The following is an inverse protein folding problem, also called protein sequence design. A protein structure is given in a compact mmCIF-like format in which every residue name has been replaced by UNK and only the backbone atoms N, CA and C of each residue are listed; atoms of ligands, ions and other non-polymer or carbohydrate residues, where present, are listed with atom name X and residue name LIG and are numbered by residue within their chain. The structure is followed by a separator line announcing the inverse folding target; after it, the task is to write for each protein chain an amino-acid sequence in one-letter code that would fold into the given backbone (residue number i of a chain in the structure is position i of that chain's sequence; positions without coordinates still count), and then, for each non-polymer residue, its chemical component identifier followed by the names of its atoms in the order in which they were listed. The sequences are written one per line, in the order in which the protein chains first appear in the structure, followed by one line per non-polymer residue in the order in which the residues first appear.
data_IF_284432366414
#
_entry.id   IF_284432366414
#
_cell.length_a   1.000
_cell.length_b   1.000
_cell.length_c   1.000
_cell.angle_alpha   90.00
_cell.angle_beta   90.00
_cell.angle_gamma   90.00
#
_symmetry.space_group_name_H-M   'P 1'
#
loop_
_entity.id
_entity.type
_entity.pdbx_description
1 polymer ?
#
# COMPACT_ATOMS: atom_id res chain seq x y z
N UNK A 1 -11.56 28.55 17.10
CA UNK A 1 -11.68 27.06 17.23
C UNK A 1 -12.16 26.49 17.99
N UNK A 2 -12.72 25.15 18.10
CA UNK A 2 -12.74 24.51 19.00
C UNK A 2 -12.03 23.45 19.60
N UNK A 3 -11.68 23.73 21.02
CA UNK A 3 -10.31 22.96 21.58
C UNK A 3 -10.77 21.51 21.78
N UNK A 4 -9.95 20.58 22.06
CA UNK A 4 -9.99 19.16 22.10
C UNK A 4 -9.21 19.08 23.12
N UNK A 5 -8.82 18.95 23.95
CA UNK A 5 -7.94 17.98 24.68
C UNK A 5 -8.37 16.31 25.41
N UNK A 6 -7.58 15.54 24.60
CA UNK A 6 -7.13 14.22 25.27
C UNK A 6 -5.91 13.82 26.38
N UNK A 7 -6.41 13.16 27.56
CA UNK A 7 -5.67 13.18 28.48
C UNK A 7 -5.60 11.72 29.19
N UNK A 8 -4.63 11.19 29.97
CA UNK A 8 -3.93 10.30 30.45
C UNK A 8 -3.42 9.41 29.85
N UNK A 9 -3.07 9.17 27.93
CA UNK A 9 -3.15 8.49 27.13
C UNK A 9 -1.46 8.55 26.99
N UNK A 10 -0.96 7.61 26.38
CA UNK A 10 0.19 6.78 26.24
C UNK A 10 0.53 7.49 24.52
N UNK A 11 0.71 8.06 24.52
CA UNK A 11 1.60 8.89 22.91
C UNK A 11 2.46 7.75 22.46
N UNK A 12 2.53 7.22 21.43
CA UNK A 12 3.34 6.08 21.01
C UNK A 12 3.77 6.88 19.49
N UNK A 13 5.24 6.73 19.51
CA UNK A 13 5.75 7.25 18.50
C UNK A 13 6.80 6.40 17.85
N UNK A 14 7.60 5.90 16.67
CA UNK A 14 8.93 5.08 15.75
C UNK A 14 9.71 5.35 17.29
N UNK A 15 10.07 6.02 18.13
CA UNK A 15 11.22 6.32 18.98
C UNK A 15 10.90 6.23 20.04
N UNK A 16 9.13 5.87 20.78
CA UNK A 16 8.75 5.45 22.26
C UNK A 16 7.80 5.69 22.70
N UNK A 17 7.43 5.59 24.01
CA UNK A 17 6.07 5.84 24.51
C UNK A 17 6.12 7.06 25.43
N UNK A 18 5.50 7.92 25.68
CA UNK A 18 5.13 8.88 26.53
C UNK A 18 3.96 9.28 27.00
N UNK A 19 3.99 9.38 28.53
CA UNK A 19 2.81 9.95 28.79
C UNK A 19 2.25 10.91 28.85
N UNK A 20 1.36 11.81 27.75
CA UNK A 20 1.54 13.27 27.69
C UNK A 20 0.05 14.04 27.38
N UNK A 21 -0.59 14.83 27.81
CA UNK A 21 -1.56 14.94 27.28
C UNK A 21 -1.53 15.40 25.59
N UNK A 22 -2.42 15.61 25.15
CA UNK A 22 -2.45 16.11 23.71
C UNK A 22 -3.83 17.37 23.52
N UNK A 23 -3.16 18.37 23.17
CA UNK A 23 -4.07 19.36 23.27
C UNK A 23 -4.35 20.06 21.28
N UNK A 24 -5.09 19.78 21.25
CA UNK A 24 -6.15 20.05 19.76
C UNK A 24 -6.66 21.47 19.79
N UNK A 25 -6.17 22.09 18.75
CA UNK A 25 -6.48 23.54 18.59
C UNK A 25 -7.69 23.31 17.18
N UNK A 26 -8.68 23.57 16.81
CA UNK A 26 -9.33 23.10 15.07
C UNK A 26 -8.64 21.55 14.86
N UNK A 27 -7.75 21.84 14.32
CA UNK A 27 -7.55 20.58 13.05
C UNK A 27 -6.23 20.11 13.64
N UNK A 28 -5.22 20.68 14.13
CA UNK A 28 -4.04 21.31 14.28
C UNK A 28 -3.63 20.68 16.37
N UNK A 29 -2.62 19.74 15.84
CA UNK A 29 -2.10 19.65 17.70
C UNK A 29 -1.49 20.68 18.00
N UNK A 30 -1.40 21.27 19.12
CA UNK A 30 -1.20 22.50 19.40
C UNK A 30 0.09 22.72 20.93
N UNK A 31 0.04 21.24 21.55
CA UNK A 31 0.92 21.07 22.97
C UNK A 31 0.91 19.56 22.32
N UNK A 32 1.92 19.30 23.31
CA UNK A 32 2.06 17.92 24.39
C UNK A 32 2.35 18.30 25.91
N UNK A 33 1.57 18.08 26.82
CA UNK A 33 1.56 18.41 28.39
C UNK A 33 2.23 17.52 28.97
N UNK A 34 2.95 17.19 29.53
CA UNK A 34 3.07 16.79 30.52
C UNK A 34 2.11 16.44 32.10
N UNK A 35 1.75 15.19 32.53
CA UNK A 35 0.97 15.00 33.51
C UNK A 35 0.84 16.32 34.53
N UNK A 36 -0.51 16.82 34.74
CA UNK A 36 -0.87 18.04 35.37
C UNK A 36 -0.15 19.45 34.92
N UNK A 37 0.20 19.06 33.79
CA UNK A 37 0.29 20.85 33.40
C UNK A 37 -1.02 21.47 32.65
N UNK A 38 -1.65 20.54 32.54
CA UNK A 38 -3.18 21.08 32.38
C UNK A 38 -3.93 22.09 33.29
N UNK A 39 -4.12 21.22 34.70
CA UNK A 39 -4.38 22.37 35.74
C UNK A 39 -3.34 23.33 36.10
N UNK A 40 -1.73 22.99 36.01
CA UNK A 40 -1.04 24.35 36.57
C UNK A 40 -0.67 25.59 35.71
N UNK A 41 -1.23 25.10 34.23
CA UNK A 41 -1.34 26.03 33.32
C UNK A 41 -2.65 27.01 33.29
N UNK A 42 -3.92 26.09 33.98
CA UNK A 42 -5.56 26.62 34.00
C UNK A 42 -5.74 26.54 32.37
N UNK A 43 -5.32 25.48 31.61
CA UNK A 43 -5.75 25.11 30.23
C UNK A 43 -7.14 24.78 30.08
N UNK A 44 -7.64 25.33 29.22
CA UNK A 44 -9.86 25.19 29.32
C UNK A 44 -9.63 24.35 27.66
N UNK A 45 -10.68 23.46 27.66
CA UNK A 45 -10.47 22.57 26.23
C UNK A 45 -12.73 22.14 25.95
N UNK A 46 -13.12 22.63 24.86
CA UNK A 46 -14.33 22.66 24.73
C UNK A 46 -14.95 21.08 24.36
N UNK A 47 -13.81 19.86 24.60
CA UNK A 47 -14.27 18.93 24.77
C UNK A 47 -12.95 17.81 25.31
N UNK A 48 -12.89 17.29 26.27
CA UNK A 48 -12.30 16.04 26.82
C UNK A 48 -12.66 14.94 26.20
N UNK A 49 -10.98 14.41 26.11
CA UNK A 49 -11.32 12.95 25.94
C UNK A 49 -10.31 12.11 26.84
N UNK A 50 -10.89 10.87 27.66
CA UNK A 50 -9.93 10.31 28.83
C UNK A 50 -9.74 9.28 27.64
N UNK A 51 -8.02 8.98 27.84
CA UNK A 51 -6.94 8.28 27.32
C UNK A 51 -6.38 7.35 28.47
N UNK A 52 -7.43 6.88 29.24
CA UNK A 52 -7.11 6.65 30.48
C UNK A 52 -6.76 5.39 30.32
N UNK A 53 -5.07 4.27 30.31
CA UNK A 53 -4.96 2.85 29.61
C UNK A 53 -5.21 2.69 28.62
N UNK A 54 -5.15 3.76 27.26
CA UNK A 54 -5.35 3.61 26.28
C UNK A 54 -4.07 4.04 25.38
N UNK A 55 -3.38 3.63 24.59
CA UNK A 55 -2.30 4.10 23.19
C UNK A 55 -3.25 5.09 22.64
N UNK A 56 -2.01 6.33 22.30
CA UNK A 56 -2.45 7.34 21.76
C UNK A 56 -1.80 7.42 20.23
N UNK A 57 -1.93 7.11 19.26
CA UNK A 57 -1.49 6.93 18.03
C UNK A 57 -1.54 7.92 16.85
N UNK A 58 -1.13 7.97 16.10
CA UNK A 58 -1.09 9.55 15.18
C UNK A 58 -1.68 7.73 14.02
N UNK A 59 -3.00 8.63 13.55
CA UNK A 59 -3.98 7.61 12.16
C UNK A 59 -3.05 6.83 11.23
N UNK A 60 -3.71 5.82 11.10
CA UNK A 60 -3.25 4.93 9.90
C UNK A 60 -2.97 5.62 8.59
N UNK A 61 -1.78 5.46 7.58
CA UNK A 61 -1.94 6.04 6.33
C UNK A 61 -1.60 4.88 5.39
N UNK A 62 -2.83 4.79 4.42
CA UNK A 62 -2.20 3.99 3.75
C UNK A 62 -2.37 4.24 2.05
N UNK A 63 -0.70 3.97 1.62
CA UNK A 63 -0.48 4.40 -0.17
C UNK A 63 -0.59 3.07 -0.99
N UNK A 64 -1.35 2.42 -0.55
CA UNK A 64 -2.12 1.49 -1.85
C UNK A 64 -3.74 0.97 -1.68
N UNK A 65 -3.99 2.09 -2.54
CA UNK A 65 -5.51 1.76 -2.90
C UNK A 65 -6.28 2.08 -3.89
N UNK A 66 -7.01 1.72 -4.49
CA UNK A 66 -7.80 1.45 -5.74
C UNK A 66 -9.34 1.40 -5.71
N UNK A 67 -9.30 2.88 -5.10
CA UNK A 67 -10.85 2.67 -4.79
C UNK A 67 -11.66 3.47 -6.85
N UNK A 68 -13.15 2.55 -6.64
CA UNK A 68 -13.31 2.59 -8.34
C UNK A 68 -12.60 2.00 -9.51
N UNK A 69 -11.36 1.26 -9.17
CA UNK A 69 -10.74 0.54 -10.38
C UNK A 69 -11.23 0.34 -11.06
N UNK A 70 -11.15 0.48 -12.55
CA UNK A 70 -11.53 0.09 -13.59
C UNK A 70 -10.54 -1.35 -14.32
N UNK A 71 -10.67 -2.77 -13.68
CA UNK A 71 -9.82 -3.90 -13.86
C UNK A 71 -10.23 -5.58 -14.17
N UNK A 72 -10.12 -5.72 -14.64
CA UNK A 72 -10.78 -7.46 -14.63
C UNK A 72 -12.13 -7.21 -15.89
N UNK A 73 -12.33 -6.72 -16.40
CA UNK A 73 -13.89 -6.27 -17.29
C UNK A 73 -14.69 -5.87 -15.98
N UNK A 74 -14.66 -5.32 -14.95
CA UNK A 74 -15.49 -3.96 -14.12
C UNK A 74 -14.64 -3.69 -13.24
N UNK A 75 -15.37 -2.88 -12.49
CA UNK A 75 -15.07 -1.83 -11.55
C UNK A 75 -14.74 -2.36 -10.43
N UNK A 76 -13.36 -1.98 -9.37
CA UNK A 76 -13.63 -2.24 -7.89
C UNK A 76 -15.31 -1.89 -7.09
N UNK A 77 -15.13 -2.50 -6.03
CA UNK A 77 -16.60 -2.34 -5.34
C UNK A 77 -16.69 -1.18 -4.69
N UNK A 78 -15.55 -0.72 -3.95
CA UNK A 78 -16.03 0.34 -3.33
C UNK A 78 -14.92 1.76 -3.91
N UNK A 79 -15.96 2.64 -3.62
CA UNK A 79 -16.34 3.98 -4.27
C UNK A 79 -15.30 4.88 -3.19
N UNK A 80 -14.54 6.04 -3.65
CA UNK A 80 -14.47 6.97 -2.83
C UNK A 80 -15.22 7.14 -1.41
N UNK A 81 -16.31 7.13 -1.83
CA UNK A 81 -17.37 7.21 -0.34
C UNK A 81 -17.47 6.32 0.86
N UNK A 82 -17.25 5.16 -0.05
CA UNK A 82 -17.40 3.50 0.87
C UNK A 82 -16.18 3.29 1.81
N UNK A 83 -15.36 3.40 0.22
CA UNK A 83 -13.62 2.75 1.02
C UNK A 83 -12.99 3.47 2.06
N UNK A 84 -13.40 5.10 2.21
CA UNK A 84 -12.96 6.19 2.78
C UNK A 84 -13.83 6.03 4.03
N UNK A 85 -14.73 5.83 4.24
CA UNK A 85 -15.76 5.23 5.54
C UNK A 85 -15.42 4.11 6.10
N UNK A 86 -14.70 2.79 5.46
CA UNK A 86 -14.34 2.09 5.59
C UNK A 86 -13.01 1.95 6.59
N UNK A 87 -12.28 3.25 5.60
CA UNK A 87 -10.59 3.83 5.92
C UNK A 87 -10.91 4.18 7.41
N UNK A 88 -12.05 4.82 7.60
CA UNK A 88 -12.13 5.85 9.05
C UNK A 88 -12.56 4.95 10.22
N UNK A 89 -13.30 4.02 10.11
CA UNK A 89 -13.40 2.51 10.77
C UNK A 89 -12.78 2.15 11.21
N UNK A 90 -11.51 1.75 10.72
CA UNK A 90 -10.65 0.63 10.98
C UNK A 90 -9.26 1.68 11.41
N UNK A 91 -9.53 3.02 11.44
CA UNK A 91 -8.51 4.22 12.10
C UNK A 91 -7.46 4.17 11.04
N UNK A 92 -7.69 4.69 10.02
CA UNK A 92 -7.42 5.19 8.60
C UNK A 92 -7.26 6.34 8.46
N UNK A 93 -5.93 7.84 8.81
CA UNK A 93 -7.12 8.93 8.36
C UNK A 93 -6.60 9.71 7.12
N UNK A 94 -5.58 8.62 6.40
CA UNK A 94 -5.01 9.24 4.79
C UNK A 94 -5.11 7.84 3.98
N UNK A 95 -5.47 8.07 2.90
CA UNK A 95 -5.15 6.85 1.98
C UNK A 95 -4.32 7.94 0.80
N UNK A 96 -3.48 7.12 0.01
CA UNK A 96 -3.22 7.72 -1.14
C UNK A 96 -3.45 6.58 -2.61
N UNK A 97 -4.64 6.97 -3.05
CA UNK A 97 -4.60 5.99 -3.86
C UNK A 97 -4.12 5.81 -5.84
N UNK A 98 -4.32 5.53 -6.62
CA UNK A 98 -3.47 5.13 -7.71
C UNK A 98 -4.50 5.87 -9.10
N UNK A 99 -4.51 7.16 -9.31
CA UNK A 99 -4.87 7.57 -10.35
C UNK A 99 -4.55 7.07 -11.63
N UNK A 100 -4.94 6.29 -12.63
CA UNK A 100 -5.05 5.71 -13.60
C UNK A 100 -4.89 6.06 -15.26
N UNK A 101 -4.11 5.83 -15.72
CA UNK A 101 -3.90 6.17 -17.25
C UNK A 101 -3.64 5.09 -17.88
N UNK A 102 -4.80 4.72 -18.67
CA UNK A 102 -4.81 3.70 -19.63
C UNK A 102 -4.00 3.72 -20.79
N UNK A 103 -3.76 2.76 -21.39
CA UNK A 103 -2.74 2.60 -22.38
C UNK A 103 -3.62 3.98 -23.88
N UNK A 104 -2.62 4.63 -24.12
CA UNK A 104 -3.57 5.27 -25.33
C UNK A 104 -4.00 6.94 -24.37
N UNK A 105 -4.42 6.80 -23.39
CA UNK A 105 -5.08 7.79 -22.25
C UNK A 105 -3.81 9.02 -22.08
N UNK A 106 -4.52 10.48 -22.13
CA UNK A 106 -3.28 11.08 -21.69
C UNK A 106 -3.46 11.11 -20.19
N UNK A 107 -2.05 11.02 -19.53
CA UNK A 107 -1.60 11.28 -17.84
C UNK A 107 -2.37 12.31 -17.41
N UNK A 108 -2.47 13.57 -17.59
CA UNK A 108 -2.84 14.67 -16.83
C UNK A 108 -4.24 14.65 -17.11
N UNK A 109 -4.99 14.16 -17.94
CA UNK A 109 -6.25 13.64 -18.27
C UNK A 109 -7.14 12.65 -17.19
N UNK A 110 -6.29 11.50 -17.21
CA UNK A 110 -6.51 10.37 -16.47
C UNK A 110 -6.72 11.30 -14.73
N UNK A 111 -5.37 11.72 -13.99
CA UNK A 111 -5.20 12.43 -12.67
C UNK A 111 -6.60 13.33 -12.32
N UNK A 112 -7.00 13.99 -13.77
CA UNK A 112 -8.06 14.81 -13.53
C UNK A 112 -9.38 14.03 -13.45
N UNK A 113 -9.60 12.76 -13.85
CA UNK A 113 -10.79 11.96 -13.83
C UNK A 113 -10.87 11.50 -12.07
N UNK A 114 -9.40 11.24 -11.77
CA UNK A 114 -9.38 10.70 -10.22
C UNK A 114 -9.58 11.56 -9.37
N UNK A 115 -9.43 13.05 -9.28
CA UNK A 115 -9.47 14.13 -8.88
C UNK A 115 -11.16 14.45 -8.66
N UNK A 116 -12.19 14.38 -10.11
CA UNK A 116 -13.05 14.67 -10.02
C UNK A 116 -14.24 13.34 -8.86
N UNK A 117 -13.13 12.18 -8.75
CA UNK A 117 -13.77 10.97 -8.16
C UNK A 117 -14.28 11.65 -6.83
N UNK A 118 -12.89 11.72 -6.38
CA UNK A 118 -12.16 11.47 -5.03
C UNK A 118 -12.93 13.39 -4.33
N UNK A 119 -13.23 13.99 -5.16
CA UNK A 119 -13.82 15.64 -4.45
C UNK A 119 -14.96 15.48 -4.02
N UNK A 120 -14.91 15.91 -2.85
CA UNK A 120 -16.36 15.91 -1.93
C UNK A 120 -16.81 14.30 -1.63
N UNK A 121 -16.13 13.50 -2.01
CA UNK A 121 -16.77 12.07 -1.76
C UNK A 121 -16.00 11.45 -0.60
N UNK A 122 -14.57 11.71 -0.49
CA UNK A 122 -13.75 11.57 0.80
C UNK A 122 -14.14 11.82 2.20
N UNK A 123 -14.07 10.95 2.84
CA UNK A 123 -14.47 10.87 4.47
C UNK A 123 -13.02 11.16 5.43
N UNK A 124 -11.65 11.16 4.60
CA UNK A 124 -10.78 11.31 5.26
C UNK A 124 -9.65 11.66 4.16
N UNK A 125 -8.43 12.29 4.84
CA UNK A 125 -7.54 13.16 3.79
C UNK A 125 -7.37 12.25 2.67
N UNK A 126 -7.02 12.29 1.47
CA UNK A 126 -6.55 11.60 0.17
C UNK A 126 -5.66 12.21 -0.44
N UNK A 127 -4.72 11.36 -1.42
CA UNK A 127 -3.96 11.96 -2.02
C UNK A 127 -3.70 10.81 -3.60
N UNK A 128 -2.63 10.87 -4.24
CA UNK A 128 -3.04 10.41 -5.48
C UNK A 128 -1.07 9.55 -6.25
N UNK A 129 -1.03 8.31 -6.25
CA UNK A 129 0.03 8.17 -6.99
C UNK A 129 -0.52 8.05 -8.40
N UNK A 130 0.02 8.16 -9.69
CA UNK A 130 -0.11 7.74 -11.18
C UNK A 130 0.43 6.72 -11.47
N UNK A 131 -0.73 5.50 -11.75
CA UNK A 131 -0.34 4.61 -13.05
C UNK A 131 -0.27 5.44 -14.32
N UNK A 132 1.23 4.96 -14.88
CA UNK A 132 1.35 5.01 -16.39
C UNK A 132 0.82 3.39 -16.94
N UNK A 133 0.34 3.64 -18.19
CA UNK A 133 -0.13 2.06 -18.78
C UNK A 133 0.33 2.61 -19.77
N UNK A 134 1.08 3.16 -20.43
CA UNK A 134 1.64 3.30 -21.86
C UNK A 134 2.89 4.25 -21.61
N UNK A 135 4.26 3.74 -21.56
CA UNK A 135 5.21 4.72 -21.61
C UNK A 135 5.66 5.59 -23.16
N UNK A 136 5.14 6.62 -23.74
CA UNK A 136 5.84 7.37 -25.10
C UNK A 136 6.29 8.76 -24.18
N UNK A 137 6.95 9.69 -25.26
CA UNK A 137 7.33 10.99 -24.89
C UNK A 137 6.94 11.70 -24.43
N UNK A 138 5.11 11.95 -24.64
CA UNK A 138 4.27 12.64 -24.02
C UNK A 138 3.90 11.88 -22.20
N UNK A 139 3.93 10.71 -21.99
CA UNK A 139 3.98 10.34 -20.67
C UNK A 139 4.94 10.64 -19.65
N UNK A 140 6.57 10.46 -20.33
CA UNK A 140 7.35 11.18 -19.43
C UNK A 140 7.70 12.35 -19.62
N UNK A 141 6.95 12.87 -20.58
CA UNK A 141 6.80 14.94 -20.37
C UNK A 141 5.91 15.30 -19.20
N UNK A 142 4.76 14.07 -19.51
CA UNK A 142 3.42 14.51 -18.19
C UNK A 142 4.04 14.32 -16.81
N UNK A 143 5.22 13.19 -16.57
CA UNK A 143 5.70 12.78 -15.52
C UNK A 143 6.37 13.89 -14.82
N UNK A 144 7.27 14.79 -15.86
CA UNK A 144 7.43 15.98 -15.36
C UNK A 144 7.19 17.17 -14.97
N UNK A 145 5.57 17.57 -15.93
CA UNK A 145 4.48 18.44 -15.66
C UNK A 145 4.02 17.89 -14.07
N UNK A 146 3.28 17.00 -13.82
CA UNK A 146 2.76 16.41 -12.26
C UNK A 146 3.46 16.63 -11.37
N UNK A 147 5.12 16.08 -11.50
CA UNK A 147 5.91 16.70 -10.11
C UNK A 147 5.46 18.13 -10.13
N UNK A 148 6.30 18.66 -11.21
CA UNK A 148 6.21 20.45 -10.84
C UNK A 148 5.07 21.09 -10.92
N UNK A 149 3.74 20.56 -11.19
CA UNK A 149 2.52 21.33 -10.78
C UNK A 149 1.30 20.80 -10.33
N UNK A 150 1.25 19.59 -10.22
CA UNK A 150 0.14 18.76 -9.15
C UNK A 150 0.48 17.98 -7.95
N UNK A 151 1.89 18.10 -7.95
CA UNK A 151 2.39 17.57 -6.24
C UNK A 151 2.37 15.84 -7.00
N UNK A 152 2.29 15.18 -7.64
CA UNK A 152 2.57 13.83 -7.82
C UNK A 152 3.77 13.32 -7.88
N UNK A 153 4.45 12.72 -6.86
CA UNK A 153 5.92 12.78 -6.80
C UNK A 153 5.65 11.13 -7.20
N UNK A 154 5.13 10.12 -7.55
CA UNK A 154 5.27 8.45 -7.36
C UNK A 154 4.64 8.50 -8.50
N UNK A 155 5.40 7.19 -9.09
CA UNK A 155 4.71 6.38 -10.68
C UNK A 155 4.68 5.03 -10.27
N UNK A 156 3.03 4.70 -10.58
CA UNK A 156 3.12 2.96 -10.54
C UNK A 156 3.59 2.31 -11.67
N UNK A 157 4.30 1.53 -12.06
CA UNK A 157 4.83 0.77 -13.43
C UNK A 157 4.24 -1.10 -13.06
N UNK A 158 4.30 -1.32 -13.93
CA UNK A 158 3.90 -3.08 -14.11
C UNK A 158 5.03 -3.76 -14.75
N UNK A 159 5.48 -5.09 -14.63
CA UNK A 159 6.31 -5.79 -15.07
C UNK A 159 5.23 -7.23 -15.47
N UNK A 160 3.69 -6.91 -15.40
CA UNK A 160 2.72 -8.19 -15.40
C UNK A 160 1.48 -7.40 -16.16
N UNK A 161 0.65 -8.00 -16.40
CA UNK A 161 -0.20 -7.82 -17.21
C UNK A 161 -0.24 -7.30 -18.44
N UNK A 162 0.25 -8.21 -19.62
CA UNK A 162 0.39 -7.89 -20.54
C UNK A 162 -0.97 -7.65 -21.73
N UNK A 163 -1.23 -6.66 -22.38
CA UNK A 163 -1.69 -5.92 -22.89
C UNK A 163 -2.73 -5.18 -22.20
N UNK A 164 -2.48 -4.66 -20.79
CA UNK A 164 -3.08 -3.84 -19.70
C UNK A 164 -2.41 -2.90 -19.64
N UNK A 165 -1.10 -3.14 -18.77
CA UNK A 165 -0.22 -2.43 -17.87
C UNK A 165 0.88 -2.41 -18.01
N UNK A 166 1.52 -3.98 -19.22
CA UNK A 166 2.56 -4.57 -18.99
C UNK A 166 3.71 -3.21 -19.75
N UNK A 167 4.74 -2.78 -18.49
CA UNK A 167 5.71 -2.06 -19.44
C UNK A 167 7.38 -3.02 -19.67
N UNK A 168 8.02 -2.70 -20.58
CA UNK A 168 8.91 -3.47 -21.23
C UNK A 168 10.21 -2.98 -20.08
N UNK A 169 11.33 -3.60 -19.84
CA UNK A 169 12.46 -2.93 -19.42
C UNK A 169 12.86 -1.80 -20.55
N UNK A 170 13.24 -1.46 -21.37
CA UNK A 170 13.18 -0.44 -21.87
C UNK A 170 12.36 1.04 -22.05
N UNK A 171 11.27 0.94 -21.56
CA UNK A 171 10.12 1.92 -21.18
C UNK A 171 10.39 1.80 -20.04
N UNK A 172 10.59 1.23 -18.94
CA UNK A 172 10.66 1.02 -17.22
C UNK A 172 12.36 2.12 -17.24
N UNK A 173 12.92 1.53 -17.88
CA UNK A 173 14.25 2.08 -17.75
C UNK A 173 14.16 3.78 -18.23
N UNK A 174 13.21 3.85 -19.13
CA UNK A 174 13.03 5.18 -19.84
C UNK A 174 12.39 6.42 -18.59
N UNK A 175 11.35 6.07 -18.00
CA UNK A 175 10.34 6.12 -16.49
C UNK A 175 11.33 6.32 -15.55
N UNK A 176 12.51 5.23 -15.50
CA UNK A 176 13.15 5.45 -14.01
C UNK A 176 14.53 7.24 -14.32
N UNK A 177 14.88 6.66 -15.89
CA UNK A 177 15.59 7.77 -16.31
C UNK A 177 14.78 9.46 -15.98
N UNK A 178 13.86 9.55 -16.57
CA UNK A 178 13.27 10.40 -16.07
C UNK A 178 12.99 11.04 -14.42
N UNK A 179 12.40 10.05 -13.88
CA UNK A 179 12.62 10.19 -12.54
C UNK A 179 13.63 10.21 -11.86
N UNK A 180 14.61 10.08 -12.23
CA UNK A 180 16.17 10.41 -11.79
C UNK A 180 16.28 12.00 -12.24
N UNK A 181 15.99 12.98 -13.01
CA UNK A 181 15.73 13.90 -13.54
C UNK A 181 14.87 14.90 -12.29
N UNK A 182 14.03 14.32 -12.27
CA UNK A 182 12.77 15.09 -11.81
C UNK A 182 12.56 14.77 -9.89
N UNK A 183 13.37 13.96 -9.62
CA UNK A 183 13.17 13.52 -7.95
C UNK A 183 12.50 12.72 -7.64
N UNK A 184 11.11 12.13 -8.80
CA UNK A 184 10.11 11.32 -8.43
C UNK A 184 10.15 9.78 -7.95
N UNK A 185 9.42 9.01 -7.09
CA UNK A 185 9.68 7.59 -6.53
C UNK A 185 9.04 6.67 -8.04
N UNK A 186 10.11 5.84 -8.26
CA UNK A 186 9.22 4.95 -9.22
C UNK A 186 8.20 3.55 -8.36
N UNK A 187 7.16 3.17 -8.58
CA UNK A 187 6.33 2.57 -7.79
C UNK A 187 6.23 1.09 -8.85
N UNK A 188 7.24 -0.01 -8.29
CA UNK A 188 6.87 -1.24 -9.22
C UNK A 188 5.94 -2.33 -8.32
N UNK A 189 5.07 -2.81 -9.45
CA UNK A 189 4.31 -4.52 -9.62
C UNK A 189 4.86 -5.04 -10.33
N UNK A 190 6.03 -6.32 -9.31
CA UNK A 190 7.53 -6.83 -9.54
C UNK A 190 6.81 -8.50 -9.92
N UNK A 191 6.06 -8.19 -10.87
CA UNK A 191 6.54 -9.89 -11.38
C UNK A 191 6.62 -10.10 -12.66
N UNK A 192 7.10 -11.21 -12.99
CA UNK A 192 7.64 -11.50 -14.47
C UNK A 192 6.17 -11.88 -15.35
N UNK A 193 5.63 -11.14 -15.90
CA UNK A 193 4.39 -11.42 -16.44
C UNK A 193 4.20 -12.14 -17.64
N UNK A 194 5.22 -11.92 -18.45
CA UNK A 194 5.48 -12.75 -20.07
C UNK A 194 5.87 -14.46 -19.25
N UNK A 195 6.08 -14.50 -18.66
CA UNK A 195 6.75 -16.14 -17.72
C UNK A 195 5.15 -16.75 -17.03
N UNK A 196 4.69 -15.49 -16.60
CA UNK A 196 3.49 -16.05 -15.80
C UNK A 196 2.16 -16.79 -16.82
N UNK A 197 2.25 -15.37 -17.93
CA UNK A 197 1.30 -15.79 -18.86
C UNK A 197 1.37 -16.97 -19.42
N UNK A 198 2.70 -17.79 -20.10
CA UNK A 198 2.87 -19.09 -20.37
C UNK A 198 2.23 -19.96 -19.70
N UNK A 199 2.24 -19.62 -17.90
CA UNK A 199 2.13 -20.82 -17.19
C UNK A 199 0.45 -20.92 -16.60
N UNK A 200 -0.15 -19.73 -16.98
CA UNK A 200 -1.76 -19.33 -17.43
C UNK A 200 -2.36 -20.40 -18.36
N UNK A 201 -2.00 -20.08 -19.76
CA UNK A 201 -1.74 -21.10 -20.75
C UNK A 201 -1.76 -22.57 -20.72
N UNK A 202 -0.95 -22.66 -19.84
CA UNK A 202 -0.60 -23.93 -19.93
C UNK A 202 -1.24 -24.85 -18.56
N UNK A 203 -1.46 -24.30 -17.68
CA UNK A 203 -2.60 -24.79 -16.66
C UNK A 203 -4.04 -24.73 -17.52
N UNK A 204 -4.61 -23.49 -18.18
CA UNK A 204 -6.03 -23.95 -19.27
C UNK A 204 -5.60 -24.86 -19.72
N UNK A 205 -4.83 -25.07 -20.68
CA UNK A 205 -4.69 -26.10 -21.74
C UNK A 205 -4.85 -27.23 -21.04
N UNK A 206 -4.20 -27.78 -19.55
CA UNK A 206 -4.70 -28.79 -18.56
C UNK A 206 -6.00 -28.92 -18.41
N UNK A 207 -7.14 -27.94 -18.71
CA UNK A 207 -8.15 -27.84 -18.19
C UNK A 207 -8.50 -27.79 -16.38
N UNK A 208 -7.04 -26.95 -15.68
CA UNK A 208 -6.90 -26.71 -14.53
C UNK A 208 -7.52 -25.12 -14.41
N UNK A 209 -8.86 -24.98 -14.26
CA UNK A 209 -9.40 -23.78 -14.27
C UNK A 209 -10.20 -23.34 -12.43
N UNK A 210 -9.74 -23.87 -11.76
CA UNK A 210 -9.95 -23.72 -10.30
C UNK A 210 -9.14 -22.54 -9.89
N UNK A 211 -9.41 -21.72 -8.79
CA UNK A 211 -8.90 -20.55 -8.40
C UNK A 211 -7.36 -20.54 -7.94
N UNK A 212 -7.57 -22.01 -7.23
CA UNK A 212 -5.80 -22.06 -7.28
C UNK A 212 -4.81 -22.27 -7.80
N UNK A 213 -5.19 -22.52 -8.89
CA UNK A 213 -4.33 -22.43 -10.32
C UNK A 213 -3.22 -20.76 -10.46
N UNK A 214 -4.46 -19.70 -9.98
CA UNK A 214 -3.82 -18.44 -10.09
C UNK A 214 -2.45 -18.20 -9.43
N UNK A 215 -2.56 -18.97 -8.03
CA UNK A 215 -1.25 -19.03 -7.44
C UNK A 215 -0.08 -20.12 -7.98
N UNK A 216 -0.72 -21.58 -8.24
CA UNK A 216 0.16 -21.96 -9.27
C UNK A 216 1.12 -21.70 -10.69
N UNK A 217 0.30 -20.48 -11.12
CA UNK A 217 0.87 -19.76 -12.12
C UNK A 217 1.62 -19.11 -11.54
N UNK A 218 1.97 -18.56 -10.55
CA UNK A 218 2.25 -17.32 -10.31
C UNK A 218 3.65 -17.54 -9.16
N UNK A 219 4.59 -18.75 -9.61
CA UNK A 219 5.55 -18.93 -8.62
C UNK A 219 6.42 -17.72 -7.88
N UNK A 220 6.77 -17.85 -6.61
CA UNK A 220 7.25 -16.79 -5.70
C UNK A 220 8.40 -16.57 -6.80
N UNK A 221 9.71 -17.06 -7.09
CA UNK A 221 10.81 -16.68 -7.75
C UNK A 221 10.36 -16.26 -8.98
N UNK A 222 9.25 -16.25 -9.34
CA UNK A 222 8.97 -15.09 -10.75
C UNK A 222 8.35 -13.72 -10.08
N UNK A 223 8.24 -13.24 -8.81
CA UNK A 223 8.29 -12.11 -7.96
C UNK A 223 9.82 -11.94 -7.77
N UNK A 224 10.56 -12.74 -6.90
CA UNK A 224 12.00 -12.85 -6.68
C UNK A 224 12.77 -11.90 -7.87
N UNK A 225 12.35 -12.49 -9.50
CA UNK A 225 13.11 -12.39 -10.38
C UNK A 225 12.87 -10.85 -10.80
N UNK A 226 11.28 -10.53 -10.72
CA UNK A 226 11.48 -9.40 -11.36
C UNK A 226 11.20 -7.91 -10.40
N UNK A 227 11.38 -8.34 -8.99
CA UNK A 227 11.92 -7.40 -8.22
C UNK A 227 13.46 -7.36 -8.02
N UNK A 228 14.60 -8.01 -8.28
CA UNK A 228 15.72 -7.96 -8.54
C UNK A 228 16.37 -7.23 -9.96
N UNK A 229 15.23 -7.62 -10.88
CA UNK A 229 15.40 -6.80 -12.71
C UNK A 229 15.46 -5.38 -11.99
N UNK A 230 14.06 -5.14 -11.42
CA UNK A 230 13.66 -4.03 -11.33
C UNK A 230 14.60 -3.06 -10.38
N UNK A 231 15.84 -3.30 -9.64
CA UNK A 231 16.66 -3.20 -8.63
C UNK A 231 17.68 -2.56 -9.75
N UNK A 232 18.09 -3.73 -10.46
CA UNK A 232 19.16 -3.55 -11.50
C UNK A 232 18.79 -2.39 -12.33
N UNK A 233 17.29 -2.27 -13.04
CA UNK A 233 17.13 -0.89 -14.26
C UNK A 233 17.21 0.34 -13.04
N UNK A 234 16.91 0.34 -12.01
CA UNK A 234 17.21 1.20 -10.99
C UNK A 234 18.57 2.07 -10.42
N UNK A 235 19.11 1.43 -10.56
CA UNK A 235 21.15 1.46 -10.34
C UNK A 235 21.21 1.79 -11.52
N UNK A 236 20.84 1.63 -12.71
CA UNK A 236 21.27 2.01 -14.19
C UNK A 236 20.34 3.09 -14.69
N UNK A 237 19.43 3.20 -13.41
CA UNK A 237 18.91 4.85 -14.09
C UNK A 237 19.80 5.63 -13.21
N UNK A 238 20.54 5.48 -12.52
CA UNK A 238 21.50 6.05 -11.65
C UNK A 238 20.74 6.07 -9.81
N UNK A 239 20.45 5.04 -9.27
CA UNK A 239 20.14 4.89 -8.19
C UNK A 239 18.45 5.57 -8.07
N UNK A 240 17.55 5.42 -8.82
CA UNK A 240 16.50 6.51 -8.63
C UNK A 240 15.81 5.74 -7.61
N UNK A 241 14.98 6.04 -6.57
CA UNK A 241 13.98 6.09 -5.89
C UNK A 241 13.06 4.96 -5.83
N UNK A 242 13.32 3.85 -5.36
CA UNK A 242 12.48 2.71 -6.18
C UNK A 242 11.49 2.21 -4.84
N UNK A 243 10.09 2.04 -5.27
CA UNK A 243 9.70 1.06 -4.25
C UNK A 243 8.41 -0.07 -4.92
N UNK A 244 9.01 -1.18 -4.28
CA UNK A 244 8.38 -2.11 -4.52
C UNK A 244 6.88 -2.60 -3.55
N UNK A 245 5.79 -2.32 -4.77
CA UNK A 245 4.56 -2.69 -3.75
C UNK A 245 4.09 -3.97 -3.73
N UNK A 246 3.24 -4.47 -2.50
CA UNK A 246 2.71 -5.71 -2.06
C UNK A 246 3.52 -6.93 -2.01
N UNK A 247 5.07 -6.90 -1.16
CA UNK A 247 5.47 -7.99 -1.62
C UNK A 247 4.77 -8.95 -0.92
N UNK A 248 5.04 -10.38 -1.21
CA UNK A 248 4.57 -11.35 -0.96
C UNK A 248 5.46 -12.73 -0.86
N UNK A 249 7.16 -12.72 -1.07
CA UNK A 249 7.28 -13.76 -1.53
C UNK A 249 9.10 -13.49 -0.69
N UNK A 250 9.44 -14.51 0.23
CA UNK A 250 10.92 -14.33 1.04
C UNK A 250 11.85 -13.90 -0.11
N UNK A 251 11.79 -14.39 -1.88
CA UNK A 251 12.72 -14.11 -2.61
C UNK A 251 12.90 -12.52 -2.91
N UNK A 252 11.87 -12.07 -3.12
CA UNK A 252 11.30 -10.88 -3.93
C UNK A 252 11.82 -9.85 -2.14
N UNK A 253 11.56 -10.44 -0.97
CA UNK A 253 12.27 -9.47 0.27
C UNK A 253 13.72 -9.92 0.26
N UNK A 254 14.17 -11.27 0.16
CA UNK A 254 15.63 -11.22 0.05
C UNK A 254 16.45 -10.21 -1.33
N UNK A 255 15.99 -10.20 -2.54
CA UNK A 255 16.47 -9.41 -3.46
C UNK A 255 16.53 -7.66 -2.22
N UNK A 256 15.23 -7.50 -2.40
CA UNK A 256 15.15 -5.92 -1.40
C UNK A 256 16.20 -5.56 -0.60
N UNK A 257 16.12 -6.71 0.37
CA UNK A 257 16.73 -6.50 1.46
C UNK A 257 18.29 -6.17 1.35
N UNK A 258 18.68 -6.95 0.78
CA UNK A 258 19.96 -7.09 -0.68
C UNK A 258 20.59 -5.99 -1.09
N UNK A 259 19.69 -5.86 -1.75
CA UNK A 259 20.20 -3.94 -2.47
C UNK A 259 19.65 -3.00 -1.23
N UNK A 260 19.24 -2.90 0.26
CA UNK A 260 19.06 -1.83 0.76
C UNK A 260 20.66 -2.08 1.56
N UNK A 261 21.05 -3.36 1.86
CA UNK A 261 22.56 -3.19 3.05
C UNK A 261 23.41 -2.94 1.77
N UNK A 262 23.36 -3.05 0.39
CA UNK A 262 24.13 -2.20 -0.11
C UNK A 262 24.29 -0.65 -0.42
N UNK A 263 22.85 0.15 0.06
CA UNK A 263 22.95 1.33 0.44
C UNK A 263 22.47 1.53 -0.91
N UNK A 264 20.94 1.14 -1.61
CA UNK A 264 20.80 1.25 -2.53
C UNK A 264 19.36 2.32 -2.31
N UNK A 265 18.81 3.28 -3.00
CA UNK A 265 17.26 3.53 -2.35
C UNK A 265 16.25 3.10 -2.77
N UNK A 266 15.92 1.83 -2.12
CA UNK A 266 15.18 1.11 -2.46
C UNK A 266 14.28 0.38 -1.09
N UNK A 267 12.93 0.56 -1.58
CA UNK A 267 11.70 0.45 -0.24
C UNK A 267 10.94 -0.44 -0.41
N UNK A 268 10.20 -1.58 0.32
CA UNK A 268 9.14 -2.15 0.11
C UNK A 268 7.92 -2.37 1.13
N UNK A 269 7.18 -2.93 0.79
CA UNK A 269 5.81 -2.76 1.45
C UNK A 269 5.43 -4.06 1.48
N UNK A 270 4.45 -4.57 1.93
CA UNK A 270 3.65 -5.66 2.27
C UNK A 270 2.68 -5.78 2.58
N UNK A 271 1.49 -6.45 2.36
CA UNK A 271 -0.10 -6.45 2.84
C UNK A 271 -0.40 -7.27 3.46
N UNK A 272 -1.63 -6.94 4.68
CA UNK A 272 -2.32 -7.77 5.60
C UNK A 272 -2.27 -9.35 5.14
N UNK A 273 -2.97 -9.47 4.13
CA UNK A 273 -3.32 -10.66 3.36
C UNK A 273 -1.86 -11.60 3.00
N UNK A 274 -0.84 -11.21 2.57
CA UNK A 274 0.32 -12.30 2.99
C UNK A 274 1.16 -12.01 3.85
N UNK A 275 0.72 -11.37 5.25
CA UNK A 275 0.95 -12.00 6.21
C UNK A 275 0.13 -13.16 7.66
N UNK A 276 -0.99 -13.49 6.87
CA UNK A 276 -1.62 -13.90 7.48
C UNK A 276 -2.47 -15.30 6.79
N UNK A 277 -3.00 -14.99 5.59
CA UNK A 277 -3.14 -16.07 4.67
C UNK A 277 -2.76 -17.31 3.96
N UNK A 278 -2.77 -18.09 3.52
CA UNK A 278 -2.36 -19.37 3.31
C UNK A 278 -2.85 -19.76 1.86
N UNK A 279 -2.27 -20.14 0.79
CA UNK A 279 -2.98 -21.14 -0.64
C UNK A 279 -3.97 -22.05 0.09
N UNK A 280 -3.72 -23.51 1.14
CA UNK A 280 -4.34 -24.07 0.96
C UNK A 280 -5.77 -23.88 2.34
N UNK A 281 -5.41 -22.97 3.21
CA UNK A 281 -6.48 -22.77 4.35
C UNK A 281 -7.72 -21.67 3.03
N UNK A 282 -7.20 -21.06 1.90
CA UNK A 282 -7.83 -19.83 1.69
C UNK A 282 -8.08 -19.74 0.05
N UNK A 283 -7.31 -19.65 -0.84
CA UNK A 283 -7.28 -20.14 -2.31
C UNK A 283 -7.47 -21.27 -2.56
N UNK A 284 -7.04 -22.05 -2.43
CA UNK A 284 -7.06 -23.49 -2.15
C UNK A 284 -9.13 -23.98 -1.85
N UNK A 285 -9.80 -23.31 -1.10
CA UNK A 285 -10.91 -24.28 -1.07
C UNK A 285 -11.98 -24.78 -1.86
N UNK A 286 -12.76 -25.49 -1.38
CA UNK A 286 -13.31 -26.24 -2.63
C UNK A 286 -14.40 -25.49 -3.35
N UNK A 287 -14.88 -25.76 -4.56
CA UNK A 287 -14.83 -25.40 -5.65
C UNK A 287 -14.35 -24.20 -5.94
N UNK A 288 -15.50 -23.03 -6.01
CA UNK A 288 -15.36 -21.86 -6.67
C UNK A 288 -14.76 -20.87 -5.68
N UNK A 289 -15.48 -21.04 -4.58
CA UNK A 289 -14.68 -20.11 -3.08
C UNK A 289 -13.48 -19.72 -3.12
N UNK A 290 -12.84 -20.42 -3.21
CA UNK A 290 -11.45 -20.05 -3.18
C UNK A 290 -10.78 -18.36 -4.43
N UNK A 291 -12.17 -18.04 -5.25
CA UNK A 291 -12.15 -17.02 -5.53
C UNK A 291 -12.23 -15.57 -4.72
N UNK A 292 -12.65 -15.77 -3.60
CA UNK A 292 -12.80 -14.22 -2.79
C UNK A 292 -11.00 -13.78 -2.79
N UNK A 293 -10.39 -15.32 -2.74
CA UNK A 293 -8.61 -14.86 -2.38
C UNK A 293 -7.77 -14.65 -3.54
N UNK A 294 -8.69 -14.41 -4.63
CA UNK A 294 -7.59 -14.10 -5.65
C UNK A 294 -7.35 -12.65 -5.32
N UNK A 295 -5.88 -12.41 -5.54
CA UNK A 295 -5.01 -10.95 -5.73
C UNK A 295 -3.68 -11.24 -6.62
N UNK A 296 -3.30 -10.49 -6.63
CA UNK A 296 -1.86 -10.23 -7.37
C UNK A 296 -0.58 -9.59 -6.78
N UNK A 297 0.17 -9.41 -6.16
CA UNK A 297 0.64 -11.42 -6.24
C UNK A 297 -0.40 -12.32 -5.53
N UNK A 298 -0.18 -13.43 -5.42
CA UNK A 298 -1.10 -14.26 -4.88
C UNK A 298 -0.52 -14.63 -4.04
N UNK A 299 -1.76 -15.14 -2.89
CA UNK A 299 -1.72 -15.87 -1.52
C UNK A 299 -0.04 -17.00 -2.11
N UNK A 300 0.53 -16.97 -1.02
CA UNK A 300 1.60 -18.20 -0.92
C UNK A 300 1.31 -19.08 -0.06
N UNK A 301 1.82 -20.44 -0.40
CA UNK A 301 1.79 -21.83 0.02
C UNK A 301 2.55 -21.58 1.24
N UNK A 302 2.03 -22.23 2.43
CA UNK A 302 2.35 -22.74 4.00
C UNK A 302 3.57 -23.72 3.47
N UNK A 303 3.11 -24.48 2.31
CA UNK A 303 4.04 -26.02 2.06
C UNK A 303 5.30 -25.65 1.12
N UNK A 304 5.65 -24.17 0.56
CA UNK A 304 6.83 -23.85 -0.22
C UNK A 304 7.85 -24.38 1.13
N UNK A 305 9.20 -24.12 -0.18
CA UNK A 305 10.29 -24.09 0.16
C UNK A 305 10.88 -22.76 1.73
N UNK A 306 10.01 -21.87 1.20
CA UNK A 306 10.38 -20.66 2.17
C UNK A 306 8.96 -21.15 3.48
N UNK A 307 9.53 -20.51 4.30
CA UNK A 307 8.40 -19.66 5.52
C UNK A 307 8.17 -18.37 4.71
N UNK A 308 6.92 -17.82 3.85
CA UNK A 308 6.75 -16.65 3.77
C UNK A 308 6.29 -15.78 4.37
N UNK A 309 5.44 -16.00 5.49
CA UNK A 309 4.69 -15.26 6.69
C UNK A 309 5.88 -15.30 7.51
N UNK A 310 6.90 -16.32 7.84
CA UNK A 310 7.83 -15.93 8.74
C UNK A 310 8.94 -14.80 8.32
N UNK A 311 9.64 -15.09 7.15
CA UNK A 311 9.98 -14.02 6.04
C UNK A 311 9.93 -12.64 6.40
N UNK A 312 8.30 -12.28 5.98
CA UNK A 312 7.45 -11.13 5.62
C UNK A 312 7.93 -10.54 6.91
N UNK A 313 7.43 -10.97 8.50
CA UNK A 313 7.40 -10.21 9.95
C UNK A 313 8.42 -9.88 10.35
N UNK A 314 9.31 -11.06 9.50
CA UNK A 314 10.95 -10.84 10.23
C UNK A 314 11.34 -9.55 9.36
N UNK A 315 11.04 -9.24 8.13
CA UNK A 315 11.73 -8.28 7.57
C UNK A 315 10.95 -6.89 7.91
N UNK A 316 9.41 -7.04 8.08
CA UNK A 316 9.02 -5.81 8.97
C UNK A 316 9.78 -5.30 10.40
N UNK A 317 10.18 -6.51 11.27
CA UNK A 317 10.93 -6.52 12.61
C UNK A 317 12.10 -5.85 12.30
N UNK A 318 12.58 -6.58 11.05
CA UNK A 318 14.40 -5.39 10.84
C UNK A 318 14.46 -4.51 9.94
N UNK A 319 13.03 -3.96 9.48
CA UNK A 319 12.94 -2.48 9.29
C UNK A 319 13.57 -3.05 7.32
N UNK A 320 13.66 -4.61 6.60
CA UNK A 320 13.61 -4.28 5.62
C UNK A 320 12.96 -3.80 4.70
N UNK A 321 11.59 -4.29 5.14
CA UNK A 321 10.42 -3.99 4.99
C UNK A 321 9.83 -2.67 6.05
N UNK A 322 9.62 -1.21 4.55
CA UNK A 322 9.20 0.21 5.24
C UNK A 322 8.00 0.17 5.84
N UNK A 323 6.76 -0.79 5.00
CA UNK A 323 5.14 0.01 4.90
C UNK A 323 4.52 -1.38 5.12
N UNK A 324 3.65 -1.48 5.92
CA UNK A 324 2.31 -2.36 5.32
C UNK A 324 0.97 -1.16 5.10
N UNK A 325 0.77 -1.45 3.93
CA UNK A 325 -0.20 -1.23 3.12
C UNK A 325 -1.33 -2.06 2.74
N UNK A 326 -2.52 -1.84 1.98
CA UNK A 326 -3.53 -2.80 1.40
C UNK A 326 -3.56 -3.37 0.54
N UNK A 327 -3.50 -2.65 -0.64
CA UNK A 327 -3.86 -3.34 -1.82
C UNK A 327 -5.34 -3.19 -2.10
N UNK A 328 -5.73 -2.51 -1.34
CA UNK A 328 -7.40 -2.11 -1.38
C UNK A 328 -8.13 -2.15 -2.61
N UNK A 329 -8.86 -3.69 -3.30
CA UNK A 329 -8.80 -3.58 -4.30
C UNK A 329 -10.49 -4.59 -4.22
N UNK A 330 -11.26 -4.29 -3.36
CA UNK A 330 -12.56 -5.33 -3.17
C UNK A 330 -12.89 -5.67 -4.76
N UNK A 331 -13.63 -7.01 -4.77
CA UNK A 331 -14.70 -7.28 -5.67
C UNK A 331 -15.35 -8.00 -5.24
N UNK A 332 -16.71 -8.08 -5.11
CA UNK A 332 -17.96 -8.77 -4.76
C UNK A 332 -18.14 -10.41 -5.77
N UNK A 333 -18.37 -11.33 -4.99
CA UNK A 333 -18.42 -12.44 -5.16
C UNK A 333 -19.44 -12.95 -6.42
N UNK A 334 -20.52 -12.18 -6.05
CA UNK A 334 -21.63 -12.67 -7.05
C UNK A 334 -21.39 -11.29 -7.52
N UNK A 335 -21.40 -11.56 -9.29
CA UNK A 335 -21.32 -10.55 -10.17
C UNK A 335 -20.23 -10.29 -10.84
N UNK A 336 -19.21 -10.21 -9.85
CA UNK A 336 -18.06 -9.71 -10.48
C UNK A 336 -16.84 -11.33 -10.09
N UNK A 337 -16.61 -11.10 -9.05
CA UNK A 337 -14.93 -12.77 -9.37
C UNK A 337 -16.12 -13.77 -10.12
N UNK A 338 -17.28 -14.35 -10.29
CA UNK A 338 -17.91 -15.14 -11.15
C UNK A 338 -17.97 -14.36 -12.07
N UNK A 339 -17.45 -13.50 -12.64
CA UNK A 339 -16.72 -13.58 -14.52
C UNK A 339 -15.60 -14.39 -14.63
N UNK A 340 -14.72 -15.18 -13.58
CA UNK A 340 -13.49 -16.23 -13.69
C UNK A 340 -14.44 -17.49 -13.65
N UNK A 341 -15.47 -17.56 -13.59
CA UNK A 341 -16.19 -19.26 -13.57
C UNK A 341 -15.87 -20.00 -14.43
N UNK A 342 -15.25 -21.11 -13.93
CA UNK A 342 -14.48 -22.20 -15.20
C UNK A 342 -13.04 -21.58 -16.09
N UNK A 343 -12.60 -20.85 -15.07
CA UNK A 343 -11.71 -19.84 -15.70
C UNK A 343 -10.83 -19.19 -14.77
N UNK A 344 -9.98 -18.89 -14.06
CA UNK A 344 -9.15 -18.47 -13.03
C UNK A 344 -8.28 -17.34 -13.32
N UNK A 345 -8.35 -17.41 -14.88
CA UNK A 345 -7.51 -16.17 -15.18
C UNK A 345 -8.40 -14.98 -15.63
N UNK A 346 -9.22 -15.35 -15.89
CA UNK A 346 -10.74 -14.36 -15.46
C UNK A 346 -11.35 -13.26 -14.38
N UNK A 347 -11.02 -14.16 -13.12
CA UNK A 347 -11.25 -13.84 -11.83
C UNK A 347 -10.73 -12.16 -11.79
N UNK A 348 -11.68 -11.29 -11.52
CA UNK A 348 -11.01 -9.89 -11.13
C UNK A 348 -9.95 -10.20 -9.77
N UNK A 349 -8.52 -9.50 -10.06
CA UNK A 349 -7.78 -9.84 -9.19
C UNK A 349 -7.66 -9.01 -7.90
N UNK A 350 -8.35 -8.75 -6.25
CA UNK A 350 -8.19 -7.83 -5.50
C UNK A 350 -8.84 -8.38 -4.49
N UNK A 351 -8.32 -7.51 -3.58
CA UNK A 351 -9.00 -8.18 -2.15
C UNK A 351 -9.26 -6.88 -0.93
N UNK A 352 -10.71 -6.65 -0.16
CA UNK A 352 -10.63 -5.68 0.96
C UNK A 352 -9.82 -5.80 1.77
N UNK A 353 -9.17 -5.06 2.59
CA UNK A 353 -8.57 -4.70 3.88
C UNK A 353 -8.31 -3.51 4.69
N UNK A 354 -8.91 -2.46 3.71
CA UNK A 354 -8.37 -0.88 4.53
C UNK A 354 -8.73 -0.53 5.38
N UNK A 355 -10.30 -1.64 5.99
CA UNK A 355 -10.71 -1.30 7.21
C UNK A 355 -9.96 -1.99 8.71
N UNK A 356 -9.32 -3.01 7.96
CA UNK A 356 -8.51 -4.39 9.17
C UNK A 356 -7.02 -3.98 9.12
N UNK A 357 -6.50 -3.15 7.85
CA UNK A 357 -5.21 -3.29 8.66
C UNK A 357 -4.98 -2.98 9.41
N UNK A 358 -5.26 -2.21 10.41
CA UNK A 358 -4.69 -1.34 11.47
C UNK A 358 -4.70 -2.44 12.22
N UNK A 359 -6.05 -3.21 12.45
CA UNK A 359 -6.06 -4.24 13.77
C UNK A 359 -5.05 -5.64 13.27
N UNK A 360 -5.15 -6.21 12.44
CA UNK A 360 -4.73 -7.00 11.96
C UNK A 360 -3.16 -6.90 12.00
N UNK A 361 -2.49 -6.04 11.47
CA UNK A 361 -1.42 -5.37 12.23
C UNK A 361 -0.97 -5.17 13.45
N UNK A 362 -1.70 -4.40 13.89
CA UNK A 362 -1.35 -4.66 15.93
C UNK A 362 -1.53 -6.25 16.45
N UNK A 363 -2.50 -6.97 15.45
CA UNK A 363 -2.58 -8.39 15.98
C UNK A 363 -1.09 -9.25 15.97
N UNK A 364 -0.39 -8.83 15.48
CA UNK A 364 1.29 -8.92 15.39
C UNK A 364 2.26 -8.17 16.58
N UNK A 365 1.32 -6.99 16.71
CA UNK A 365 2.09 -6.68 18.22
C UNK A 365 1.85 -7.89 19.35
N UNK A 366 0.49 -8.44 19.46
CA UNK A 366 0.17 -8.85 20.56
C UNK A 366 1.10 -10.10 20.62
N UNK A 367 0.74 -10.74 19.16
CA UNK A 367 1.74 -12.12 18.68
C UNK A 367 3.50 -11.87 19.29
N UNK A 368 3.94 -10.78 19.20
CA UNK A 368 5.22 -10.63 19.44
C UNK A 368 6.28 -10.58 17.94
N UNK A 369 5.64 -10.44 17.19
CA UNK A 369 5.80 -10.65 15.74
C UNK A 369 7.28 -9.14 15.22
N UNK A 370 6.11 -7.88 16.00
CA UNK A 370 7.07 -6.58 15.83
C UNK A 370 6.59 -5.80 17.15
N UNK A 371 7.24 -4.99 17.72
CA UNK A 371 7.14 -3.84 18.72
C UNK A 371 5.71 -3.13 18.44
N UNK A 372 5.17 -2.40 19.56
CA UNK A 372 4.37 -1.48 19.32
C UNK A 372 4.93 -0.14 18.46
N UNK A 373 6.16 0.39 18.71
CA UNK A 373 6.65 1.69 17.82
C UNK A 373 6.87 0.95 16.55
N UNK A 374 6.91 -0.39 16.39
CA UNK A 374 7.32 -0.64 14.61
C UNK A 374 5.92 -0.68 14.11
N UNK A 375 5.14 -0.72 14.34
CA UNK A 375 3.53 -0.58 14.10
C UNK A 375 3.00 0.19 13.51
N UNK A 376 2.80 1.44 14.58
CA UNK A 376 3.20 2.96 14.19
C UNK A 376 3.87 3.16 13.32
N UNK A 377 5.73 3.19 13.06
CA UNK A 377 6.63 2.67 12.50
C UNK A 377 5.80 2.84 10.74
N UNK A 378 5.72 1.83 11.04
CA UNK A 378 5.08 0.73 9.19
C UNK A 378 3.65 1.59 8.76
N UNK A 379 2.75 1.44 9.34
CA UNK A 379 1.46 2.13 9.44
C UNK A 379 1.25 3.85 8.99
N UNK A 380 2.21 4.47 9.83
CA UNK A 380 1.70 5.65 9.69
C UNK A 380 2.75 6.30 9.40
N UNK A 381 3.76 6.20 10.54
CA UNK A 381 5.25 7.16 9.97
C UNK A 381 5.90 6.72 8.72
N UNK A 382 6.24 5.69 8.45
CA UNK A 382 7.37 5.16 7.34
C UNK A 382 6.57 5.93 5.63
N UNK A 383 5.09 5.30 5.78
CA UNK A 383 4.31 5.85 4.85
C UNK A 383 4.49 7.30 4.45
N UNK A 384 4.51 8.36 5.45
CA UNK A 384 4.25 9.81 5.76
C UNK A 384 5.91 10.14 5.51
N UNK A 385 6.86 10.11 5.59
CA UNK A 385 8.36 10.02 5.27
C UNK A 385 8.40 10.00 3.54
N UNK A 386 7.71 9.06 3.00
CA UNK A 386 8.35 8.39 2.29
C UNK A 386 7.63 9.11 1.02
N UNK A 387 6.03 9.40 1.37
CA UNK A 387 5.39 10.15 -0.13
C UNK A 387 5.43 11.93 0.71
N UNK A 388 6.18 12.03 1.33
CA UNK A 388 6.20 13.38 1.24
C UNK A 388 5.20 14.53 2.54
N UNK A 389 4.59 13.54 3.30
CA UNK A 389 3.43 14.20 4.61
C UNK A 389 4.00 14.51 6.09
N UNK A 390 5.23 13.71 6.05
CA UNK A 390 5.70 13.90 7.06
C UNK A 390 6.33 15.52 7.16
N UNK A 391 6.63 16.30 8.33
CA UNK A 391 5.92 15.87 9.42
C UNK A 391 4.55 16.25 10.04
N UNK A 392 3.49 16.70 9.03
CA UNK A 392 1.88 17.19 8.93
C UNK A 392 1.24 16.03 9.23
N UNK A 393 1.81 15.02 8.91
CA UNK A 393 1.10 13.49 9.09
C UNK A 393 2.34 12.71 9.76
N UNK A 394 1.68 11.30 10.38
CA UNK A 394 2.11 10.71 10.71
C UNK A 394 3.02 10.38 11.85
N UNK A 395 2.81 11.29 12.74
CA UNK A 395 3.23 12.25 14.35
C UNK A 395 2.13 12.40 14.91
N UNK A 396 2.34 12.09 16.23
CA UNK A 396 1.78 13.34 17.45
C UNK A 396 2.84 14.21 18.00
N UNK A 397 2.65 15.76 16.90
CA UNK A 397 3.66 16.45 17.40
C UNK A 397 2.98 17.78 17.37
N UNK A 398 3.28 18.91 18.34
CA UNK A 398 2.69 20.31 17.83
C UNK A 398 3.38 20.98 16.65
N UNK A 399 2.16 21.17 15.84
CA UNK A 399 2.41 21.77 14.00
C UNK A 399 1.64 20.76 13.30
N UNK A 400 1.66 19.33 13.91
CA UNK A 400 0.90 18.46 12.70
C UNK A 400 -0.43 18.18 13.06
N UNK A 401 -1.19 17.69 11.88
CA UNK A 401 -2.49 17.20 11.93
C UNK A 401 -3.39 16.58 13.03
N UNK A 402 -3.90 16.96 13.33
CA UNK A 402 -4.93 15.82 14.44
C UNK A 402 -5.73 15.15 14.47
N UNK A 403 -4.78 14.06 13.42
CA UNK A 403 -5.52 12.60 12.66
C UNK A 403 -4.35 11.72 13.60
N UNK A 404 -5.73 11.25 14.54
CA UNK A 404 -5.27 10.76 15.96
C UNK A 404 -6.34 9.36 16.00
#
# INVERSE_FOLDING_TARGET
MARTLIKNGTVVSPTGRHRVDVLIDGDTISALLEPGQVEALNITADKVVDATGKFVVPGGIDVHTHMELPFGGTNASDTFETGTNAAAWGGVTTIVDFAVQRYGENVQESLKTWHKKAEGNCSIDYAFHQIIGGIDEQALADMDYLVKNEGITSFKLFMAYPGVFYSDDGQILRAMQQASNNGSTIMMHAENGIAIDVLVQQHIARGETDPKYHSYSRPSLLEGEATNRAIVLSKVAGNVPLYIVHMSASEALNALAAARHEGLNVFGETCPQYLYMTLEDHLAQPGFEGAKYVCSPPIRSKHDKHDHHADLWKGLRMNELAVVSTDHCPFCMKDQKELGLGNFSKIPNGMGSVEHRMELIYQGVVQGEISLERWVETCSTSPARMFGMYPKKGIIAPGSDADI
#
